data_IF_426336047943
#
_entry.id   IF_426336047943
#
_cell.length_a   1.000
_cell.length_b   1.000
_cell.length_c   1.000
_cell.angle_alpha   90.00
_cell.angle_beta   90.00
_cell.angle_gamma   90.00
#
_symmetry.space_group_name_H-M   'P 1'
#
loop_
_entity.id
_entity.type
_entity.pdbx_description
1 polymer ?
#
# COMPACT_ATOMS: atom_id res chain seq x y z
N UNK A 1 11.07 -9.80 -8.11
CA UNK A 1 10.66 -8.50 -8.21
C UNK A 1 9.37 -8.42 -7.06
N UNK A 2 9.54 -7.24 -6.27
CA UNK A 2 8.60 -7.45 -4.44
C UNK A 2 7.70 -6.10 -5.14
N UNK A 3 6.34 -6.31 -4.99
CA UNK A 3 5.09 -5.07 -4.94
C UNK A 3 5.72 -3.88 -4.07
N UNK A 4 5.70 -2.83 -4.59
CA UNK A 4 5.85 -1.29 -3.82
C UNK A 4 4.85 -1.38 -3.11
N UNK A 5 4.89 -1.67 -2.10
CA UNK A 5 3.76 -1.32 -0.79
C UNK A 5 4.01 0.10 -0.22
N UNK A 6 4.76 0.81 -1.06
CA UNK A 6 5.26 2.20 -0.32
C UNK A 6 4.39 2.83 -1.54
N UNK A 7 3.80 2.57 -3.09
CA UNK A 7 3.21 3.04 -3.57
C UNK A 7 1.82 3.67 -3.40
N UNK A 8 1.06 4.75 -3.45
CA UNK A 8 -0.04 5.64 -3.48
C UNK A 8 -1.30 4.67 -4.06
N UNK A 9 -0.65 4.23 -5.25
CA UNK A 9 -1.46 3.10 -6.28
C UNK A 9 -1.48 1.79 -5.94
N UNK A 10 -1.07 1.21 -4.71
CA UNK A 10 -0.77 -0.17 -4.45
C UNK A 10 -2.25 -0.36 -3.51
N UNK A 11 -2.81 -1.05 -3.98
CA UNK A 11 -4.15 -2.07 -2.80
C UNK A 11 -3.40 -3.27 -2.82
N UNK A 12 -3.90 -3.71 -1.79
CA UNK A 12 -3.82 -5.28 -0.96
C UNK A 12 -5.24 -5.56 0.08
N UNK A 13 -6.14 -6.59 -0.88
CA UNK A 13 -7.12 -6.79 0.09
C UNK A 13 -7.03 -8.73 -0.05
N UNK A 14 -7.51 -9.17 1.22
CA UNK A 14 -7.32 -10.34 1.71
C UNK A 14 -8.84 -11.24 0.98
N UNK A 15 -8.55 -11.52 -0.01
CA UNK A 15 -10.14 -12.63 -0.54
C UNK A 15 -10.54 -14.08 0.14
N UNK A 16 -9.74 -14.62 0.85
CA UNK A 16 -9.97 -15.95 1.36
C UNK A 16 -9.04 -15.92 2.37
N UNK A 17 -9.07 -16.55 3.68
CA UNK A 17 -7.84 -16.69 4.76
C UNK A 17 -6.56 -17.03 4.83
N UNK A 18 -6.33 -17.84 3.53
CA UNK A 18 -4.78 -17.46 3.01
C UNK A 18 -4.52 -17.13 2.04
N UNK A 19 -5.37 -16.30 0.95
CA UNK A 19 -5.54 -15.55 -0.43
C UNK A 19 -5.85 -14.00 -0.55
N UNK A 20 -4.63 -13.72 -0.49
CA UNK A 20 -4.13 -12.07 -0.49
C UNK A 20 -3.89 -11.68 -1.97
N UNK A 21 -4.59 -10.95 -2.57
CA UNK A 21 -4.90 -9.93 -3.59
C UNK A 21 -3.94 -8.79 -3.93
N UNK A 22 -2.65 -8.56 -4.44
CA UNK A 22 -1.83 -7.67 -4.41
C UNK A 22 -2.26 -7.11 -5.97
N UNK A 23 -2.51 -5.46 -6.22
CA UNK A 23 -2.59 -5.14 -7.46
C UNK A 23 -2.66 -3.62 -7.30
N UNK A 24 -1.84 -2.73 -8.70
CA UNK A 24 -1.78 -1.53 -8.89
C UNK A 24 -3.31 -0.89 -9.02
N UNK A 25 -4.17 -0.02 -8.69
CA UNK A 25 -4.90 1.04 -9.06
C UNK A 25 -5.25 1.40 -10.36
N UNK A 26 -4.42 1.67 -10.78
CA UNK A 26 -3.88 2.17 -12.42
C UNK A 26 -3.72 1.28 -13.54
N UNK A 27 -3.64 -0.03 -13.01
CA UNK A 27 -3.46 -1.02 -14.07
C UNK A 27 -2.41 -0.96 -14.92
N UNK A 28 -0.95 -0.25 -14.55
CA UNK A 28 -0.27 -0.35 -14.83
C UNK A 28 1.02 -1.48 -14.97
N UNK A 29 0.57 -2.77 -13.72
CA UNK A 29 1.01 -3.77 -13.81
C UNK A 29 0.82 -4.36 -15.17
N UNK A 30 1.48 -4.26 -16.27
CA UNK A 30 0.65 -4.63 -17.78
C UNK A 30 0.86 -6.49 -16.82
N UNK A 31 2.14 -6.87 -17.60
CA UNK A 31 2.40 -8.48 -17.55
C UNK A 31 2.21 -8.94 -16.23
N UNK A 32 1.93 -8.63 -15.17
CA UNK A 32 1.74 -9.50 -14.07
C UNK A 32 0.53 -8.38 -13.04
N UNK A 33 -0.51 -9.42 -12.96
CA UNK A 33 -1.75 -8.47 -12.28
C UNK A 33 -1.44 -8.08 -10.86
N UNK A 34 -0.17 -8.44 -10.44
CA UNK A 34 0.06 -8.31 -8.65
C UNK A 34 1.14 -7.24 -8.50
N UNK A 35 1.83 -7.20 -9.45
CA UNK A 35 3.40 -6.68 -9.17
C UNK A 35 3.17 -5.02 -9.19
N UNK A 36 3.42 -4.11 -8.90
CA UNK A 36 3.63 -2.91 -8.65
C UNK A 36 5.14 -2.83 -9.13
N UNK A 37 5.46 -2.70 -10.68
CA UNK A 37 7.38 -2.48 -10.89
C UNK A 37 8.17 -1.88 -10.19
N UNK A 38 9.11 -2.13 -10.60
CA UNK A 38 10.18 -1.19 -9.33
C UNK A 38 10.80 0.40 -10.25
N UNK A 39 10.63 -0.08 -12.10
CA UNK A 39 10.24 1.01 -12.71
C UNK A 39 8.85 1.21 -12.91
N UNK A 40 8.37 2.03 -12.47
CA UNK A 40 6.84 2.73 -12.40
C UNK A 40 6.83 3.88 -12.58
N UNK A 41 6.60 4.14 -13.63
CA UNK A 41 6.28 6.10 -14.29
C UNK A 41 5.59 6.18 -13.25
N UNK A 42 4.36 5.57 -12.78
CA UNK A 42 3.26 6.51 -12.25
C UNK A 42 3.63 6.31 -10.51
N UNK A 43 4.96 5.82 -10.12
CA UNK A 43 4.78 5.53 -8.97
C UNK A 43 5.10 7.02 -7.76
N UNK A 44 4.31 7.32 -7.15
CA UNK A 44 4.04 8.29 -6.28
C UNK A 44 4.01 8.07 -4.63
N UNK A 45 5.17 8.04 -3.87
CA UNK A 45 5.04 7.54 -2.93
C UNK A 45 3.93 7.79 -1.69
N UNK A 46 3.27 6.65 -1.19
CA UNK A 46 2.37 7.21 -0.30
C UNK A 46 3.29 7.76 0.85
N UNK A 47 2.71 9.37 0.97
CA UNK A 47 2.95 9.58 2.17
C UNK A 47 2.52 9.57 3.38
N UNK A 48 2.68 8.10 4.00
CA UNK A 48 2.50 7.64 5.39
C UNK A 48 2.89 8.66 5.77
N UNK A 49 2.39 9.90 6.39
CA UNK A 49 2.92 10.38 7.90
C UNK A 49 2.21 9.48 8.52
N UNK A 50 3.03 9.11 9.64
CA UNK A 50 3.20 8.74 10.71
C UNK A 50 2.71 9.71 11.70
N UNK A 51 1.28 10.75 11.31
CA UNK A 51 0.78 10.92 11.98
C UNK A 51 -0.40 10.28 13.03
N UNK A 52 0.35 9.57 14.39
CA UNK A 52 -0.64 8.42 15.05
C UNK A 52 -1.40 9.53 15.78
N UNK A 53 -2.36 8.77 15.43
CA UNK A 53 -3.44 9.75 16.77
C UNK A 53 -3.05 9.80 17.70
N UNK A 54 -2.38 10.66 18.48
CA UNK A 54 -1.87 11.08 19.76
C UNK A 54 -3.09 11.05 20.15
N UNK A 55 -4.34 9.70 20.98
CA UNK A 55 -4.96 10.13 21.98
C UNK A 55 -4.74 11.00 23.26
N UNK A 56 -5.79 11.32 23.99
CA UNK A 56 -5.59 12.46 24.87
C UNK A 56 -4.91 11.98 25.58
N UNK A 57 -3.15 12.15 25.75
CA UNK A 57 -2.13 11.78 26.92
C UNK A 57 -2.84 12.95 28.43
N UNK A 58 -3.98 12.88 28.75
CA UNK A 58 -4.49 13.10 30.20
C UNK A 58 -3.81 12.84 31.06
N UNK A 59 -3.25 12.99 32.48
CA UNK A 59 -3.01 11.74 33.71
C UNK A 59 -4.11 11.61 34.37
N UNK A 60 -4.17 10.36 35.01
CA UNK A 60 -4.67 10.35 36.34
C UNK A 60 -4.72 10.26 37.06
N UNK A 61 -5.36 11.63 37.47
CA UNK A 61 -5.77 12.07 39.31
C UNK A 61 -4.05 12.17 40.13
#
# INVERSE_FOLDING_TARGET
MSARTECRHYASRTIAPQEIVQRCRLDVAGSVPFACPADCVFFEPRSISDAGWGGPSGPPA
#
